data_IF_272587832986
#
_entry.id   IF_272587832986
#
_cell.length_a   1.000
_cell.length_b   1.000
_cell.length_c   1.000
_cell.angle_alpha   90.00
_cell.angle_beta   90.00
_cell.angle_gamma   90.00
#
_symmetry.space_group_name_H-M   'P 1'
#
loop_
_entity.id
_entity.type
_entity.pdbx_description
1 polymer ?
#
# COMPACT_ATOMS: atom_id res chain seq x y z
N UNK A 1 21.46 -3.56 6.14
CA UNK A 1 22.03 -2.27 6.59
C UNK A 1 20.67 -1.33 7.05
N UNK A 2 20.38 -0.97 8.41
CA UNK A 2 19.37 -0.56 8.73
C UNK A 2 20.33 1.03 9.98
N UNK A 3 20.20 2.24 9.17
CA UNK A 3 20.43 3.41 9.16
C UNK A 3 19.46 3.76 9.79
N UNK A 4 19.88 4.36 10.94
CA UNK A 4 18.90 4.72 12.39
C UNK A 4 19.28 5.51 13.26
N UNK A 5 19.39 7.51 12.50
CA UNK A 5 20.18 8.33 13.00
C UNK A 5 19.23 8.48 14.30
N UNK A 6 19.72 8.97 15.35
CA UNK A 6 18.50 9.06 16.83
C UNK A 6 19.67 10.87 17.64
N UNK A 7 18.88 11.45 18.54
CA UNK A 7 17.59 11.38 18.21
C UNK A 7 17.10 12.89 18.29
N UNK A 8 15.56 13.13 18.15
CA UNK A 8 14.40 14.07 18.69
C UNK A 8 13.98 14.78 16.84
N UNK A 9 15.04 15.23 16.20
CA UNK A 9 14.14 15.67 14.60
C UNK A 9 14.09 14.43 13.51
N UNK A 10 15.06 13.71 13.49
CA UNK A 10 15.13 12.60 12.68
C UNK A 10 13.96 11.64 12.67
N UNK A 11 12.92 11.85 13.92
CA UNK A 11 11.80 11.11 13.73
C UNK A 11 10.63 11.15 12.59
N UNK A 12 10.40 11.50 11.65
CA UNK A 12 9.24 11.82 10.90
C UNK A 12 9.77 11.53 9.83
N UNK A 13 10.91 11.61 9.39
CA UNK A 13 11.03 10.72 8.30
C UNK A 13 12.18 9.07 8.02
N UNK A 14 11.82 7.94 7.25
CA UNK A 14 12.44 7.42 6.92
C UNK A 14 12.44 6.49 6.05
N UNK A 15 13.21 5.35 6.23
CA UNK A 15 13.63 4.72 4.37
C UNK A 15 13.71 3.04 5.13
N UNK A 16 12.95 2.00 4.63
CA UNK A 16 13.04 0.68 4.72
C UNK A 16 13.34 -0.11 3.32
N UNK A 17 14.59 -1.08 3.85
CA UNK A 17 14.98 -1.38 2.57
C UNK A 17 15.06 -3.42 3.11
N UNK A 18 14.67 -3.62 2.20
CA UNK A 18 14.47 -5.57 2.44
C UNK A 18 15.46 -5.81 1.15
N UNK A 19 15.88 -6.14 0.60
CA UNK A 19 17.15 -6.59 0.16
C UNK A 19 16.81 -8.17 -0.04
N UNK A 20 16.74 -8.87 -0.86
CA UNK A 20 17.15 -9.77 -0.97
C UNK A 20 17.65 -10.43 -3.01
N UNK A 21 19.31 -11.01 -2.60
CA UNK A 21 19.57 -12.01 -3.83
C UNK A 21 19.05 -13.26 -3.72
N UNK A 22 18.26 -12.79 -4.98
CA UNK A 22 17.25 -13.49 -5.68
C UNK A 22 17.94 -14.88 -6.30
N UNK A 23 19.16 -14.98 -6.26
CA UNK A 23 19.59 -16.03 -7.34
C UNK A 23 20.25 -17.30 -5.94
N UNK A 24 20.40 -16.59 -4.40
CA UNK A 24 20.96 -17.03 -3.58
C UNK A 24 20.19 -18.74 -3.46
N UNK A 25 20.85 -19.75 -3.19
CA UNK A 25 20.02 -20.60 -2.74
C UNK A 25 18.57 -20.93 -1.85
N UNK A 26 18.75 -19.67 -0.77
CA UNK A 26 17.91 -19.25 0.08
C UNK A 26 16.46 -18.94 -0.57
N UNK A 27 16.60 -18.51 -1.89
CA UNK A 27 15.74 -17.76 -2.69
C UNK A 27 15.04 -18.06 -3.69
N UNK A 28 16.07 -19.05 -4.56
CA UNK A 28 16.28 -19.51 -5.82
C UNK A 28 15.19 -20.28 -6.04
N UNK A 29 14.03 -19.55 -7.18
CA UNK A 29 12.77 -20.02 -7.72
C UNK A 29 11.80 -20.30 -6.41
N UNK A 30 12.06 -19.28 -5.88
CA UNK A 30 10.91 -18.39 -5.09
C UNK A 30 10.10 -17.42 -5.70
N UNK A 31 9.12 -17.37 -6.54
CA UNK A 31 8.63 -16.43 -7.48
C UNK A 31 7.52 -15.06 -6.33
N UNK A 32 7.56 -15.99 -4.87
CA UNK A 32 7.06 -14.73 -4.20
C UNK A 32 8.28 -13.53 -3.48
N UNK A 33 9.21 -13.89 -3.38
CA UNK A 33 10.43 -13.54 -2.76
C UNK A 33 11.18 -12.39 -3.52
N UNK A 34 10.34 -11.30 -3.40
CA UNK A 34 11.22 -9.82 -3.58
C UNK A 34 11.96 -8.55 -3.04
N UNK A 35 12.56 -8.07 -3.64
CA UNK A 35 13.50 -6.74 -3.01
C UNK A 35 12.31 -5.65 -2.73
N UNK A 36 12.25 -4.49 -1.68
CA UNK A 36 11.49 -3.85 -0.97
C UNK A 36 11.42 -2.89 -0.50
N UNK A 37 11.17 -1.62 -0.94
CA UNK A 37 11.92 -0.28 -0.68
C UNK A 37 10.54 0.67 0.01
N UNK A 38 10.51 1.37 1.31
CA UNK A 38 9.74 2.04 1.99
C UNK A 38 10.17 3.16 2.19
N UNK A 39 9.44 4.51 1.64
CA UNK A 39 9.52 5.53 2.40
C UNK A 39 8.82 6.17 3.13
N UNK A 40 8.67 6.43 4.50
CA UNK A 40 7.88 7.38 5.39
C UNK A 40 8.35 8.80 5.13
N UNK A 41 7.51 9.66 5.06
CA UNK A 41 7.36 10.92 5.03
C UNK A 41 6.23 10.79 6.07
N UNK A 42 6.67 12.70 7.17
CA UNK A 42 5.78 12.83 7.79
C UNK A 42 4.32 13.30 7.70
N UNK A 43 3.05 13.24 8.13
CA UNK A 43 1.78 14.05 7.45
C UNK A 43 2.60 15.34 7.35
N UNK A 44 3.26 16.00 8.18
CA UNK A 44 3.19 17.64 8.36
C UNK A 44 3.77 17.53 6.53
N UNK A 45 4.52 16.78 6.02
CA UNK A 45 5.55 17.00 4.70
C UNK A 45 3.75 17.05 3.98
N UNK A 46 3.26 16.19 3.41
CA UNK A 46 2.17 16.38 3.11
C UNK A 46 1.10 17.83 3.52
N UNK A 47 1.17 18.12 4.74
CA UNK A 47 0.66 19.39 4.60
C UNK A 47 0.93 20.76 4.17
N UNK A 48 2.55 21.39 4.64
CA UNK A 48 2.98 21.97 4.43
C UNK A 48 3.67 22.14 3.12
N UNK A 49 3.46 21.00 2.09
CA UNK A 49 4.09 21.43 0.44
C UNK A 49 2.81 20.77 -0.39
N UNK A 50 1.54 19.90 -0.01
CA UNK A 50 0.50 19.65 -0.66
C UNK A 50 0.92 18.84 -1.35
N UNK A 51 -0.38 17.79 -1.68
CA UNK A 51 -0.58 16.31 -2.83
C UNK A 51 0.32 16.33 -3.75
N UNK A 52 0.19 17.79 -4.71
CA UNK A 52 0.91 17.29 -5.77
C UNK A 52 2.77 17.60 -5.83
N UNK A 53 2.89 17.86 -4.68
CA UNK A 53 4.26 17.70 -4.19
C UNK A 53 4.99 16.49 -3.47
N UNK A 54 3.89 15.82 -2.81
CA UNK A 54 4.48 14.23 -2.82
C UNK A 54 3.89 13.69 -3.66
N UNK A 55 2.97 13.74 -5.05
CA UNK A 55 3.11 12.98 -5.98
C UNK A 55 3.53 12.69 -6.86
N UNK A 56 4.54 14.40 -7.20
CA UNK A 56 5.90 14.28 -8.10
C UNK A 56 6.93 13.38 -7.34
N UNK A 57 7.00 13.94 -6.12
CA UNK A 57 8.01 12.70 -5.77
C UNK A 57 8.01 11.38 -6.00
N UNK A 58 6.72 10.80 -5.54
CA UNK A 58 6.71 9.34 -5.73
C UNK A 58 6.76 8.51 -7.08
N UNK A 59 6.17 9.94 -8.12
CA UNK A 59 7.00 9.52 -9.48
C UNK A 59 8.33 9.58 -9.56
N UNK A 60 8.52 9.98 -9.07
CA UNK A 60 10.69 10.45 -9.53
C UNK A 60 11.16 9.19 -8.92
N UNK A 61 10.57 9.05 -7.54
CA UNK A 61 10.93 7.33 -6.93
C UNK A 61 10.36 6.41 -7.95
N UNK A 62 9.19 6.15 -8.22
CA UNK A 62 9.04 5.28 -9.41
C UNK A 62 9.49 5.37 -10.27
N UNK A 63 9.93 6.53 -11.12
CA UNK A 63 10.73 6.32 -12.56
C UNK A 63 12.05 5.68 -12.32
N UNK A 64 13.03 5.32 -10.43
CA UNK A 64 13.95 5.22 -10.75
C UNK A 64 13.99 3.66 -10.59
N UNK A 65 12.94 3.28 -9.86
CA UNK A 65 12.89 1.80 -9.30
C UNK A 65 12.15 0.97 -10.16
N UNK A 66 12.83 -0.26 -10.53
CA UNK A 66 12.08 -1.40 -10.84
C UNK A 66 11.13 -2.21 -10.00
N UNK A 67 9.83 -2.01 -10.83
CA UNK A 67 8.55 -2.64 -9.80
C UNK A 67 7.53 -3.26 -10.26
N UNK A 68 7.45 -4.45 -10.07
CA UNK A 68 5.86 -4.68 -9.98
C UNK A 68 4.78 -4.03 -9.71
N UNK A 69 4.93 -3.54 -8.12
CA UNK A 69 3.90 -2.71 -7.74
C UNK A 69 4.20 -1.95 -6.79
N UNK A 70 3.60 -0.53 -6.49
CA UNK A 70 4.32 0.28 -5.93
C UNK A 70 3.20 1.42 -5.17
N UNK A 71 2.95 1.56 -3.91
CA UNK A 71 1.89 2.91 -3.75
C UNK A 71 1.97 4.12 -2.84
N UNK A 72 1.22 5.03 -2.53
CA UNK A 72 1.17 5.92 -1.62
C UNK A 72 -0.04 6.00 -0.61
N UNK A 73 0.38 5.69 -0.11
CA UNK A 73 -0.85 5.93 1.82
C UNK A 73 -0.95 6.96 2.82
N UNK A 74 -1.63 7.11 3.65
CA UNK A 74 -1.61 7.75 4.97
C UNK A 74 -1.66 6.41 5.44
N UNK A 75 -0.32 6.19 6.30
CA UNK A 75 -0.26 4.94 7.32
C UNK A 75 0.03 4.92 8.84
N UNK A 76 -0.10 4.57 9.58
CA UNK A 76 -0.26 4.15 10.49
C UNK A 76 1.62 3.34 11.00
N UNK A 77 2.63 4.28 11.27
CA UNK A 77 3.74 4.10 11.45
C UNK A 77 3.84 3.28 12.49
N UNK A 78 4.80 2.06 12.60
CA UNK A 78 5.45 1.89 14.27
C UNK A 78 6.56 1.30 13.93
N UNK A 79 7.74 1.73 13.67
CA UNK A 79 8.95 1.56 13.59
C UNK A 79 9.87 0.71 14.63
N UNK A 80 10.00 -0.69 14.33
CA UNK A 80 10.55 -1.49 15.41
C UNK A 80 9.14 -2.89 15.51
N UNK A 81 8.23 -2.55 14.76
CA UNK A 81 7.18 -3.73 15.17
C UNK A 81 6.47 -2.95 15.95
N UNK A 82 4.58 -3.88 16.08
CA UNK A 82 3.79 -3.32 16.33
C UNK A 82 3.89 -4.19 18.05
N UNK A 83 3.84 -3.43 18.77
CA UNK A 83 4.11 -4.05 20.59
C UNK A 83 2.03 -3.85 20.96
N UNK A 84 1.71 -4.74 21.95
CA UNK A 84 0.54 -4.75 22.20
C UNK A 84 -0.13 -3.71 22.33
N UNK A 85 0.57 -2.41 22.65
CA UNK A 85 0.02 -1.37 23.13
C UNK A 85 -0.71 -0.69 21.80
N UNK A 86 0.17 -0.72 20.41
CA UNK A 86 0.24 -0.09 19.32
C UNK A 86 -1.02 -1.30 18.40
N UNK A 87 -1.10 -2.38 19.03
CA UNK A 87 -1.98 -3.55 18.26
C UNK A 87 -3.37 -3.12 18.83
N UNK A 88 -3.49 -3.30 19.66
CA UNK A 88 -4.99 -2.54 19.74
C UNK A 88 -5.34 -1.43 19.42
N UNK A 89 -4.30 -0.26 19.43
CA UNK A 89 -4.44 0.77 18.79
C UNK A 89 -5.32 0.99 17.55
N UNK A 90 -4.31 -0.52 16.71
CA UNK A 90 -4.76 -0.61 15.47
C UNK A 90 -6.04 -0.97 15.60
N UNK A 91 -6.44 -2.10 15.91
CA UNK A 91 -7.61 -2.56 15.98
C UNK A 91 -9.03 -2.05 16.07
N UNK A 92 -8.46 -0.55 16.75
CA UNK A 92 -9.84 0.87 17.12
C UNK A 92 -9.57 1.63 15.88
N UNK A 93 -8.25 1.89 15.32
CA UNK A 93 -8.32 2.85 13.98
C UNK A 93 -8.66 2.38 12.70
N UNK A 94 -8.34 0.87 12.63
CA UNK A 94 -8.83 0.35 11.29
C UNK A 94 -10.15 0.52 10.88
N UNK A 95 -11.22 -0.13 11.41
CA UNK A 95 -11.95 0.29 11.31
C UNK A 95 -13.15 1.08 10.83
N UNK A 96 -12.30 2.34 11.76
CA UNK A 96 -13.25 3.97 11.58
C UNK A 96 -12.34 4.44 10.52
N UNK A 97 -11.12 4.11 10.12
CA UNK A 97 -10.23 5.13 8.84
C UNK A 97 -9.82 4.01 7.80
N UNK A 98 -10.84 3.57 7.22
CA UNK A 98 -10.50 3.00 6.04
C UNK A 98 -9.12 3.19 5.20
N UNK A 99 -8.91 4.73 4.80
CA UNK A 99 -7.64 4.85 4.31
C UNK A 99 -6.09 5.49 4.69
N UNK A 100 -6.28 4.96 5.96
CA UNK A 100 -5.73 4.20 6.40
C UNK A 100 -4.71 3.00 6.15
N UNK A 101 -3.38 2.68 6.67
CA UNK A 101 -2.77 1.68 5.68
C UNK A 101 -1.35 1.23 7.12
N UNK A 102 -1.51 -0.18 6.92
CA UNK A 102 -0.80 -0.71 7.95
C UNK A 102 0.46 -1.81 7.27
N UNK A 103 1.16 -1.86 7.15
CA UNK A 103 2.13 -2.12 6.37
C UNK A 103 3.52 -3.09 7.31
N UNK A 104 4.31 -3.97 6.52
CA UNK A 104 5.52 -4.13 7.07
C UNK A 104 6.16 -5.01 5.89
N UNK A 105 7.14 -4.38 5.87
CA UNK A 105 7.85 -4.21 4.77
C UNK A 105 8.44 -5.85 4.36
N UNK A 106 8.92 -6.60 5.39
CA UNK A 106 9.65 -7.90 5.48
C UNK A 106 8.60 -9.49 5.18
N UNK A 107 7.25 -9.31 5.99
CA UNK A 107 6.85 -10.24 5.74
C UNK A 107 5.70 -10.18 4.13
N UNK A 108 5.45 -8.84 3.61
CA UNK A 108 5.28 -8.23 2.39
C UNK A 108 6.29 -8.63 1.51
N UNK A 109 7.43 -8.11 1.60
CA UNK A 109 8.43 -8.63 0.49
C UNK A 109 8.82 -9.97 0.70
N UNK A 110 8.29 -10.94 1.07
CA UNK A 110 8.87 -12.57 1.07
C UNK A 110 7.35 -13.16 0.37
N UNK A 111 6.31 -12.76 0.23
CA UNK A 111 4.90 -13.01 -0.28
C UNK A 111 4.06 -12.40 -1.33
N UNK A 112 4.81 -11.15 -1.80
CA UNK A 112 3.89 -10.51 -2.34
C UNK A 112 4.42 -11.10 -3.63
N UNK A 113 5.46 -11.21 -4.22
CA UNK A 113 5.99 -11.52 -5.59
C UNK A 113 5.14 -10.27 -6.85
N UNK A 114 4.62 -10.38 -8.13
CA UNK A 114 4.17 -9.89 -8.90
C UNK A 114 2.49 -9.12 -8.32
N UNK A 115 2.47 -9.58 -7.29
CA UNK A 115 0.81 -9.15 -7.03
C UNK A 115 0.60 -8.06 -6.38
N UNK A 116 -0.43 -7.40 -6.16
CA UNK A 116 -0.88 -6.21 -5.83
C UNK A 116 -1.10 -6.70 -3.76
N UNK A 117 -0.72 -5.37 -2.97
CA UNK A 117 -1.05 -5.49 -1.93
C UNK A 117 -2.57 -4.97 -1.62
N UNK A 118 -3.04 -3.96 -2.22
CA UNK A 118 -4.51 -3.14 -2.17
C UNK A 118 -4.73 -2.18 -3.45
N UNK A 119 -5.32 -1.68 -2.73
CA UNK A 119 -5.84 0.12 -3.47
C UNK A 119 -5.33 1.24 -2.38
N UNK A 120 -4.89 2.18 -3.21
CA UNK A 120 -4.31 2.84 -2.12
C UNK A 120 -3.96 4.99 -3.23
N UNK A 121 -3.93 5.92 -2.19
CA UNK A 121 -3.88 7.02 -2.70
C UNK A 121 -2.95 7.65 -4.18
N UNK A 122 -2.05 6.60 -4.50
CA UNK A 122 -1.39 6.42 -5.51
C UNK A 122 -0.57 5.05 -5.30
N UNK A 123 -1.01 4.38 -6.92
CA UNK A 123 -1.53 2.93 -7.44
C UNK A 123 -0.36 3.11 -8.40
N UNK A 124 0.84 2.18 -8.24
CA UNK A 124 2.17 1.71 -8.89
C UNK A 124 1.67 0.29 -9.50
N UNK A 125 1.54 0.63 -11.03
CA UNK A 125 1.45 -1.18 -11.55
C UNK A 125 2.87 -1.08 -12.65
N UNK A 126 3.67 -2.38 -12.22
CA UNK A 126 4.35 -2.63 -13.36
C UNK A 126 3.93 -3.77 -14.47
N UNK A 127 5.08 -3.99 -15.18
CA UNK A 127 4.64 -4.84 -16.73
C UNK A 127 4.54 -5.94 -15.82
N UNK A 128 4.92 -6.84 -14.79
CA UNK A 128 4.61 -8.03 -14.45
C UNK A 128 3.09 -8.35 -14.12
N UNK A 129 2.27 -6.92 -13.43
CA UNK A 129 1.07 -6.86 -12.90
C UNK A 129 0.36 -6.70 -13.87
N UNK A 130 0.59 -5.72 -14.82
CA UNK A 130 -0.14 -5.05 -15.77
C UNK A 130 -0.71 -6.43 -17.21
N UNK A 131 0.44 -7.13 -17.20
CA UNK A 131 0.22 -8.30 -18.21
C UNK A 131 -0.88 -9.06 -18.04
N UNK A 132 -0.99 -9.52 -16.43
CA UNK A 132 -2.05 -10.71 -15.81
C UNK A 132 -3.43 -9.52 -15.97
N UNK A 133 -3.18 -8.37 -15.51
CA UNK A 133 -4.89 -7.45 -15.62
C UNK A 133 -4.92 -6.92 -16.95
N UNK A 134 -4.14 -7.18 -18.21
CA UNK A 134 -4.66 -6.93 -19.83
C UNK A 134 -4.24 -5.36 -19.91
N UNK A 135 -4.38 -4.88 -21.27
CA UNK A 135 -4.20 -3.96 -21.79
C UNK A 135 -4.61 -2.56 -20.87
N UNK A 136 -3.82 -1.35 -21.43
CA UNK A 136 -4.04 -0.17 -20.52
C UNK A 136 -5.27 0.46 -20.56
N UNK A 137 -5.98 -0.20 -22.07
CA UNK A 137 -7.11 0.24 -22.71
C UNK A 137 -8.46 -0.57 -21.96
N UNK A 138 -8.14 -2.07 -21.79
CA UNK A 138 -9.12 -2.71 -20.96
C UNK A 138 -9.10 -2.01 -19.61
N UNK A 139 -7.85 -1.66 -18.88
CA UNK A 139 -7.94 -1.31 -17.48
C UNK A 139 -8.37 0.49 -17.70
N UNK A 140 -8.39 0.84 -18.69
CA UNK A 140 -9.58 2.22 -18.49
C UNK A 140 -10.73 2.03 -18.19
N UNK A 141 -11.53 0.98 -19.13
CA UNK A 141 -12.34 1.17 -19.71
C UNK A 141 -13.58 0.25 -18.05
N UNK A 142 -12.52 -0.61 -17.74
CA UNK A 142 -12.93 -1.12 -15.96
C UNK A 142 -13.36 0.01 -15.21
N UNK A 143 -12.07 0.80 -15.12
CA UNK A 143 -11.96 1.87 -13.88
C UNK A 143 -12.99 3.03 -14.48
N UNK A 144 -13.64 3.34 -12.59
CA UNK A 144 -14.37 5.14 -13.56
C UNK A 144 -13.71 6.16 -13.76
N UNK A 145 -14.08 6.90 -14.18
CA UNK A 145 -13.63 8.27 -14.63
C UNK A 145 -12.47 8.94 -13.97
N UNK A 146 -13.28 8.62 -12.48
CA UNK A 146 -12.55 9.91 -11.29
C UNK A 146 -11.09 8.89 -10.85
N UNK A 147 -10.96 8.36 -11.95
CA UNK A 147 -9.23 7.16 -11.18
C UNK A 147 -8.48 7.69 -12.57
N UNK A 148 -7.41 8.44 -12.53
CA UNK A 148 -6.64 9.07 -13.60
C UNK A 148 -5.60 7.62 -14.00
N UNK A 149 -5.50 7.87 -14.90
CA UNK A 149 -4.25 6.86 -15.45
C UNK A 149 -2.89 7.54 -16.39
N UNK A 150 -1.79 7.58 -15.16
CA UNK A 150 -0.87 8.14 -16.07
C UNK A 150 0.36 6.89 -16.82
N UNK A 151 0.81 6.89 -17.71
CA UNK A 151 1.73 6.08 -18.07
C UNK A 151 3.13 6.43 -17.77
N UNK A 152 3.94 5.95 -17.43
CA UNK A 152 5.16 5.69 -17.09
C UNK A 152 6.20 5.59 -17.74
N UNK A 153 7.28 5.50 -18.06
CA UNK A 153 8.50 4.81 -18.69
C UNK A 153 8.19 3.29 -18.62
N UNK A 154 8.32 2.63 -19.57
CA UNK A 154 8.59 1.12 -19.80
C UNK A 154 7.68 0.40 -19.18
N UNK A 155 6.69 1.06 -20.42
CA UNK A 155 5.18 0.35 -19.67
C UNK A 155 4.55 -0.19 -18.58
N UNK A 156 4.87 1.02 -17.92
CA UNK A 156 4.18 1.24 -16.48
C UNK A 156 2.95 1.95 -15.85
N UNK A 157 2.43 2.16 -14.92
CA UNK A 157 0.99 3.01 -14.95
C UNK A 157 0.78 3.41 -13.74
N UNK A 158 0.67 4.78 -13.31
CA UNK A 158 0.48 5.53 -12.06
C UNK A 158 -0.98 5.67 -12.13
N UNK A 159 -1.66 4.91 -11.18
CA UNK A 159 -3.53 5.55 -10.91
C UNK A 159 -3.44 6.24 -9.78
N UNK A 160 -4.08 7.64 -10.14
CA UNK A 160 -4.36 8.58 -8.94
C UNK A 160 -5.95 8.50 -8.76
N UNK A 161 -6.46 8.79 -7.40
CA UNK A 161 -7.74 9.25 -7.26
C UNK A 161 -7.81 10.01 -6.24
N UNK A 162 -8.34 11.21 -6.70
CA UNK A 162 -8.17 12.78 -6.17
C UNK A 162 -7.27 13.18 -6.08
N UNK A 163 -6.98 14.24 -5.73
CA UNK A 163 -6.44 15.25 -5.08
C UNK A 163 -5.43 14.86 -3.93
N UNK A 164 -6.09 14.74 -2.96
CA UNK A 164 -5.73 14.42 -1.88
C UNK A 164 -5.87 12.75 -1.29
N UNK A 165 -4.58 12.02 -0.20
CA UNK A 165 -5.48 11.23 0.26
C UNK A 165 -6.88 10.96 1.06
N UNK A 166 -7.33 9.99 0.62
CA UNK A 166 -8.76 10.02 1.89
C UNK A 166 -8.09 9.28 2.64
N UNK A 167 -8.53 9.43 4.30
CA UNK A 167 -8.52 9.13 5.48
C UNK A 167 -9.43 7.77 5.75
N UNK A 168 -10.79 7.84 4.88
CA UNK A 168 -11.84 6.98 4.84
C UNK A 168 -12.31 6.96 6.39
N UNK A 169 -12.91 8.40 7.07
CA UNK A 169 -13.23 8.45 8.36
C UNK A 169 -14.60 7.97 8.17
N UNK A 170 -14.98 7.25 9.27
CA UNK A 170 -16.42 6.72 9.27
C UNK A 170 -17.45 7.07 9.76
N UNK A 171 -16.98 8.49 10.48
CA UNK A 171 -17.72 9.64 10.35
C UNK A 171 -17.90 10.85 9.70
N UNK A 172 -17.41 10.88 9.15
CA UNK A 172 -16.76 12.16 8.05
C UNK A 172 -17.19 12.07 6.88
N UNK A 173 -18.08 10.38 6.79
CA UNK A 173 -18.69 10.29 5.82
C UNK A 173 -17.61 10.33 4.61
N UNK A 174 -16.34 9.77 4.24
CA UNK A 174 -15.35 10.23 3.45
C UNK A 174 -15.77 8.96 2.04
N UNK A 175 -15.96 9.27 0.67
CA UNK A 175 -16.44 8.38 -0.36
C UNK A 175 -14.94 7.82 -0.87
N UNK A 176 -15.25 6.39 -0.35
CA UNK A 176 -14.62 5.41 -0.71
C UNK A 176 -14.72 4.81 -2.06
N UNK A 177 -15.63 4.84 -2.66
CA UNK A 177 -15.94 4.20 -3.83
C UNK A 177 -14.90 4.31 -5.36
N UNK A 178 -14.18 5.26 -5.14
CA UNK A 178 -13.52 4.55 -6.16
C UNK A 178 -11.80 4.05 -5.95
N UNK A 179 -12.27 3.56 -4.38
CA UNK A 179 -10.62 2.65 -3.55
C UNK A 179 -11.26 1.41 -3.48
N UNK A 180 -12.68 2.07 -3.44
CA UNK A 180 -13.27 -0.05 -3.88
C UNK A 180 -13.28 -0.15 -5.27
N UNK A 181 -13.41 0.50 -6.04
CA UNK A 181 -13.17 0.39 -7.54
C UNK A 181 -12.37 -0.52 -8.15
N UNK A 182 -11.07 0.49 -7.51
CA UNK A 182 -9.78 0.51 -8.16
C UNK A 182 -9.37 -1.13 -7.67
N UNK A 183 -10.08 -1.39 -6.12
CA UNK A 183 -9.71 -2.68 -5.57
C UNK A 183 -10.24 -4.04 -6.19
N UNK A 184 -11.35 -3.58 -6.46
CA UNK A 184 -12.39 -4.39 -6.87
C UNK A 184 -11.69 -5.38 -8.46
N UNK A 185 -11.40 -4.10 -9.12
CA UNK A 185 -10.32 -4.72 -10.57
C UNK A 185 -8.99 -5.22 -10.02
N UNK A 186 -8.18 -4.82 -9.06
CA UNK A 186 -7.42 -5.86 -8.74
C UNK A 186 -6.96 -6.62 -7.71
N UNK A 187 -8.34 -7.31 -7.10
CA UNK A 187 -8.91 -8.09 -6.51
C UNK A 187 -8.55 -9.63 -6.85
N UNK A 188 -8.53 -9.70 -7.93
CA UNK A 188 -8.40 -11.39 -8.76
C UNK A 188 -6.67 -11.31 -8.35
N UNK A 189 -5.75 -10.30 -8.43
CA UNK A 189 -4.32 -10.35 -8.14
C UNK A 189 -3.64 -9.54 -6.96
N UNK A 190 -4.61 -9.99 -5.70
CA UNK A 190 -3.87 -9.54 -4.44
C UNK A 190 -3.50 -10.75 -4.04
N UNK A 191 -2.56 -10.33 -3.30
CA UNK A 191 -1.19 -11.35 -2.72
C UNK A 191 -2.23 -11.97 -1.04
N UNK A 192 -1.54 -13.01 -0.83
CA UNK A 192 -1.67 -13.18 0.57
C UNK A 192 -0.80 -13.39 1.52
N UNK A 193 -0.75 -12.46 2.57
CA UNK A 193 0.14 -12.41 3.75
C UNK A 193 0.44 -14.29 4.76
N UNK A 194 1.45 -14.69 4.61
CA UNK A 194 1.93 -16.14 5.25
C UNK A 194 2.25 -15.82 6.36
N UNK A 195 2.46 -14.65 6.59
CA UNK A 195 2.99 -14.63 8.30
C UNK A 195 2.11 -13.63 8.76
N UNK A 196 1.11 -13.81 9.83
CA UNK A 196 0.58 -12.98 10.18
C UNK A 196 1.22 -12.00 11.22
N UNK A 197 1.20 -11.17 11.31
CA UNK A 197 2.12 -9.94 12.22
C UNK A 197 1.45 -8.74 12.53
N UNK A 198 0.51 -8.55 12.05
CA UNK A 198 -0.58 -6.98 12.41
C UNK A 198 -1.05 -7.30 13.93
N UNK A 199 -2.49 -8.22 14.09
CA UNK A 199 -3.38 -8.42 14.85
C UNK A 199 -3.42 -9.93 15.21
N UNK A 200 -4.31 -10.51 14.20
CA UNK A 200 -4.31 -12.11 13.64
C UNK A 200 -4.42 -12.30 12.52
N UNK A 201 -4.82 -13.69 12.14
CA UNK A 201 -4.57 -13.87 10.30
C UNK A 201 -6.13 -13.37 9.43
N UNK A 202 -6.55 -13.76 11.20
CA UNK A 202 -8.28 -13.19 9.92
C UNK A 202 -8.52 -11.53 10.16
N UNK A 203 -7.78 -10.69 11.07
CA UNK A 203 -8.02 -9.80 10.77
C UNK A 203 -6.77 -8.71 9.81
N UNK A 204 -6.25 -9.26 9.53
CA UNK A 204 -4.74 -9.38 8.49
C UNK A 204 -5.66 -9.58 7.08
N UNK A 205 -6.42 -10.40 7.07
CA UNK A 205 -6.98 -11.16 5.87
C UNK A 205 -8.13 -10.10 5.46
N UNK A 206 -9.33 -9.49 6.41
CA UNK A 206 -10.18 -8.61 6.33
C UNK A 206 -9.42 -7.08 5.81
N UNK A 207 -8.48 -6.83 6.68
CA UNK A 207 -7.84 -5.80 6.18
C UNK A 207 -7.19 -5.36 5.09
N UNK A 208 -6.10 -6.19 4.22
CA UNK A 208 -5.92 -6.22 2.97
C UNK A 208 -7.17 -6.18 2.19
N UNK A 209 -7.91 -6.94 2.33
CA UNK A 209 -9.16 -7.06 1.46
C UNK A 209 -10.52 -5.65 1.61
N UNK A 210 -10.10 -4.83 2.49
CA UNK A 210 -11.28 -4.32 2.84
C UNK A 210 -12.01 -3.28 2.42
N UNK A 211 -11.54 -3.63 1.05
CA UNK A 211 -12.23 -3.00 0.12
C UNK A 211 -12.90 -3.65 -1.24
N UNK A 212 -12.77 -4.88 -1.18
CA UNK A 212 -13.47 -5.76 -1.79
C UNK A 212 -14.37 -6.62 -1.42
N UNK A 213 -14.39 -7.32 0.01
CA UNK A 213 -15.43 -7.74 0.54
C UNK A 213 -15.90 -6.94 1.28
N UNK A 214 -17.58 -7.35 1.68
CA UNK A 214 -17.88 -7.28 2.57
C UNK A 214 -17.31 -6.83 4.12
N UNK A 215 -16.34 -5.91 4.09
CA UNK A 215 -16.14 -5.38 5.69
C UNK A 215 -17.17 -4.93 6.26
N UNK A 216 -18.05 -6.16 6.86
CA UNK A 216 -19.08 -6.46 8.11
C UNK A 216 -18.28 -6.10 9.12
N UNK A 217 -18.68 -5.02 10.07
CA UNK A 217 -18.68 -4.55 11.13
C UNK A 217 -19.14 -5.60 11.50
N UNK A 218 -18.05 -6.24 12.81
CA UNK A 218 -18.79 -7.23 13.98
C UNK A 218 -19.77 -6.34 14.32
N UNK A 219 -20.58 -6.46 14.04
CA UNK A 219 -22.41 -6.03 15.25
C UNK A 219 -21.55 -5.85 16.38
N UNK A 220 -21.66 -4.71 16.90
CA UNK A 220 -21.74 -4.06 18.36
C UNK A 220 -22.92 -4.52 19.47
N UNK A 221 -22.73 -5.93 19.72
CA UNK A 221 -23.78 -6.45 20.23
C UNK A 221 -24.61 -5.46 21.14
N UNK A 222 -25.83 -5.46 21.31
CA UNK A 222 -26.50 -4.23 21.82
C UNK A 222 -26.38 -4.66 23.42
#
# INVERSE_FOLDING_TARGET
>A
MRLQESPVEVRAYSMEYSGKWLDAPAWKGDEEAVSAVAFTLPTEYLQAYGPGHVRALALEMAAELPMSFGYVSLAAVSPGGLRSPARKALQELCPRYLGLDVYNLRPTARSIGTRARGAYWLTFLGQPLLEQLGSTESLRERLPSGISLETLEGDRLCLSRGEWPLLGDDKADDDMELYRALAHVLEPHFYEEKQSWLVDEAFERRWLRRFTGQYRRPSSGS
#
